data_IF_009839214905
#
_entry.id   IF_009839214905
#
_cell.length_a   1.000
_cell.length_b   1.000
_cell.length_c   1.000
_cell.angle_alpha   90.00
_cell.angle_beta   90.00
_cell.angle_gamma   90.00
#
_symmetry.space_group_name_H-M   'P 1'
#
loop_
_entity.id
_entity.type
_entity.pdbx_description
1 polymer ?
#
# COMPACT_ATOMS: atom_id res chain seq x y z
N UNK A 1 3.45 -20.35 -4.78
CA UNK A 1 3.09 -19.80 -5.66
C UNK A 1 2.87 -18.49 -6.04
N UNK A 2 3.40 -17.49 -7.15
CA UNK A 2 3.67 -16.29 -7.27
C UNK A 2 2.07 -15.78 -7.35
N UNK A 3 1.91 -14.26 -7.08
CA UNK A 3 0.97 -13.67 -7.46
C UNK A 3 1.87 -12.45 -8.18
N UNK A 4 1.09 -12.06 -9.08
CA UNK A 4 1.48 -11.02 -10.20
C UNK A 4 0.59 -9.83 -9.48
N UNK A 5 0.78 -8.90 -9.28
CA UNK A 5 -0.13 -7.24 -9.08
C UNK A 5 -0.18 -6.79 -10.18
N UNK A 6 -0.46 -5.64 -10.93
CA UNK A 6 -0.98 -4.99 -12.16
C UNK A 6 -1.71 -3.99 -11.71
N UNK A 7 -1.73 -2.62 -12.39
CA UNK A 7 -2.63 -1.53 -12.55
C UNK A 7 -2.19 -1.14 -14.11
N UNK A 8 -3.45 -1.03 -14.77
CA UNK A 8 -3.45 0.38 -15.84
C UNK A 8 -3.74 1.51 -15.82
N UNK A 9 -4.52 1.90 -14.11
CA UNK A 9 -4.57 3.59 -13.65
C UNK A 9 -3.30 3.96 -13.28
N UNK A 10 -2.37 4.94 -13.97
CA UNK A 10 -0.92 5.16 -13.48
C UNK A 10 -1.29 5.58 -11.84
N UNK A 11 -2.42 6.21 -11.80
CA UNK A 11 -2.47 7.18 -10.37
C UNK A 11 -2.27 5.70 -9.21
N UNK A 12 -2.98 4.60 -9.35
CA UNK A 12 -2.83 3.46 -8.31
C UNK A 12 -1.11 2.68 -7.86
N UNK A 13 0.02 3.18 -8.76
CA UNK A 13 1.21 2.40 -9.02
C UNK A 13 1.56 2.52 -7.71
N UNK A 14 1.40 3.49 -7.35
CA UNK A 14 2.27 3.62 -5.86
C UNK A 14 1.52 3.07 -4.63
N UNK A 15 0.35 2.72 -5.03
CA UNK A 15 -0.56 2.17 -3.56
C UNK A 15 -0.81 0.18 -4.27
N UNK A 16 -0.03 -0.04 -5.34
CA UNK A 16 0.37 -1.42 -5.52
C UNK A 16 1.52 -1.82 -4.91
N UNK A 17 2.31 -0.66 -4.92
CA UNK A 17 3.83 -1.10 -3.88
C UNK A 17 3.67 -1.63 -2.35
N UNK A 18 3.12 -0.99 -2.10
CA UNK A 18 2.03 -0.82 -0.66
C UNK A 18 1.79 -1.98 -0.28
N UNK A 19 0.79 -2.56 -1.04
CA UNK A 19 0.06 -3.90 -0.95
C UNK A 19 0.95 -4.87 -1.01
N UNK A 20 1.80 -5.18 -2.01
CA UNK A 20 2.98 -5.94 -2.25
C UNK A 20 3.41 -6.28 -0.74
N UNK A 21 4.55 -4.71 -0.82
CA UNK A 21 5.10 -5.17 0.26
C UNK A 21 4.25 -5.71 1.53
N UNK A 22 3.23 -5.43 1.94
CA UNK A 22 2.28 -5.80 2.87
C UNK A 22 2.24 -7.13 2.82
N UNK A 23 1.14 -7.80 1.90
CA UNK A 23 1.29 -8.75 1.55
C UNK A 23 2.32 -9.91 1.86
N UNK A 24 3.66 -9.37 1.06
CA UNK A 24 5.08 -10.08 1.91
C UNK A 24 5.20 -10.52 3.09
N UNK A 25 4.83 -9.58 4.31
CA UNK A 25 4.81 -9.83 5.88
C UNK A 25 4.76 -10.96 5.94
N UNK A 26 3.19 -11.73 5.52
CA UNK A 26 3.36 -12.52 5.90
C UNK A 26 4.69 -13.89 4.97
N UNK A 27 5.03 -14.58 5.88
CA UNK A 27 5.89 -15.83 5.78
C UNK A 27 5.23 -17.02 5.01
N UNK A 28 5.54 -17.64 3.87
CA UNK A 28 5.14 -18.86 3.16
C UNK A 28 4.98 -18.70 1.91
N UNK A 29 4.20 -19.97 1.17
CA UNK A 29 4.01 -20.51 -0.21
C UNK A 29 4.12 -19.11 -1.60
N UNK A 30 2.85 -18.32 -0.81
CA UNK A 30 2.42 -17.08 -1.81
C UNK A 30 3.46 -15.88 -1.74
N UNK A 31 3.89 -15.57 -2.57
CA UNK A 31 4.73 -14.61 -2.85
C UNK A 31 3.97 -13.21 -4.22
N UNK A 32 4.16 -12.09 -3.08
CA UNK A 32 3.85 -11.24 -4.27
C UNK A 32 4.27 -10.30 -5.05
N UNK A 33 4.52 -9.75 -6.58
CA UNK A 33 5.05 -9.21 -6.90
C UNK A 33 4.46 -8.49 -8.04
N UNK A 34 4.95 -7.20 -8.21
CA UNK A 34 4.38 -6.44 -9.22
C UNK A 34 4.75 -6.83 -10.34
N UNK A 35 3.82 -6.92 -11.38
CA UNK A 35 4.15 -7.01 -13.08
C UNK A 35 3.90 -5.99 -13.72
N UNK A 36 5.14 -5.46 -14.97
CA UNK A 36 5.16 -4.47 -15.41
C UNK A 36 4.10 -4.16 -16.52
N UNK A 37 3.94 -3.26 -17.00
CA UNK A 37 3.21 -3.66 -18.57
C UNK A 37 3.72 -2.19 -19.51
N UNK A 38 3.17 -2.33 -20.93
CA UNK A 38 3.00 -1.54 -21.46
C UNK A 38 1.52 -0.53 -22.09
N UNK A 39 2.35 0.44 -22.72
CA UNK A 39 0.79 1.36 -22.99
C UNK A 39 0.45 0.94 -24.13
N UNK A 40 1.70 0.69 -25.29
CA UNK A 40 1.23 0.03 -26.70
C UNK A 40 0.38 -1.00 -27.32
N UNK A 41 -0.41 -1.56 -25.97
CA UNK A 41 -0.52 -3.16 -26.36
C UNK A 41 -2.42 -3.38 -26.43
N UNK A 42 -2.58 -4.56 -26.94
CA UNK A 42 -3.87 -4.47 -27.26
C UNK A 42 -4.60 -5.02 -26.34
N UNK A 43 -4.78 -5.43 -24.99
CA UNK A 43 -5.32 -5.56 -23.39
C UNK A 43 -5.05 -3.64 -23.01
N UNK A 44 -4.06 -2.59 -23.24
CA UNK A 44 -4.38 -1.76 -22.77
C UNK A 44 -5.38 -0.84 -23.14
N UNK A 45 -5.31 -0.84 -24.74
CA UNK A 45 -6.24 -0.15 -25.77
C UNK A 45 -7.46 -0.80 -24.75
N UNK A 46 -8.04 -2.11 -24.97
CA UNK A 46 -9.26 -2.95 -24.09
C UNK A 46 -9.75 -2.58 -23.21
N UNK A 47 -8.90 -2.07 -22.27
CA UNK A 47 -9.04 -1.54 -21.03
C UNK A 47 -9.44 -0.25 -20.91
N UNK A 48 -8.66 0.68 -21.87
CA UNK A 48 -9.20 2.21 -21.89
C UNK A 48 -10.37 2.51 -22.53
N UNK A 49 -10.50 1.56 -23.49
CA UNK A 49 -11.65 1.51 -23.82
C UNK A 49 -13.16 1.26 -23.31
N UNK A 50 -12.65 0.04 -22.65
CA UNK A 50 -14.21 -0.15 -21.60
C UNK A 50 -14.84 0.82 -20.66
N UNK A 51 -16.03 0.78 -20.46
CA UNK A 51 -16.55 1.48 -19.27
C UNK A 51 -16.42 0.56 -17.80
N UNK A 52 -16.43 0.03 -17.82
CA UNK A 52 -17.09 -1.59 -17.15
C UNK A 52 -15.99 -2.92 -17.80
N UNK A 53 -15.45 -3.58 -17.11
CA UNK A 53 -14.95 -4.87 -16.93
C UNK A 53 -15.99 -6.16 -16.65
N UNK A 54 -16.31 -6.79 -17.70
CA UNK A 54 -16.69 -8.33 -17.39
C UNK A 54 -15.32 -8.64 -17.09
N UNK A 55 -16.16 -10.45 -16.93
CA UNK A 55 -15.15 -11.50 -16.54
C UNK A 55 -14.91 -12.02 -17.75
N UNK A 56 -15.03 -11.65 -18.93
CA UNK A 56 -14.29 -12.04 -20.11
C UNK A 56 -13.36 -10.77 -20.32
N UNK A 57 -13.28 -9.86 -20.05
CA UNK A 57 -12.42 -8.63 -20.70
C UNK A 57 -11.29 -8.72 -19.28
N UNK A 58 -11.89 -8.86 -17.82
CA UNK A 58 -11.09 -9.10 -16.80
C UNK A 58 -9.49 -10.80 -17.50
N UNK A 59 -10.59 -11.43 -18.07
CA UNK A 59 -9.88 -12.81 -18.45
C UNK A 59 -8.62 -12.72 -19.81
N UNK A 60 -9.01 -11.75 -20.31
CA UNK A 60 -8.09 -11.20 -21.64
C UNK A 60 -7.14 -10.37 -21.61
N UNK A 61 -7.34 -9.28 -20.48
CA UNK A 61 -6.36 -8.38 -20.24
C UNK A 61 -5.68 -9.29 -19.49
N UNK A 62 -5.65 -10.18 -18.29
CA UNK A 62 -4.88 -10.44 -18.01
C UNK A 62 -4.02 -11.80 -18.59
N UNK A 63 -4.69 -12.51 -18.81
CA UNK A 63 -4.00 -13.75 -20.31
C UNK A 63 -2.92 -13.06 -21.05
N UNK A 64 -3.31 -11.75 -21.64
CA UNK A 64 -2.22 -10.86 -22.57
C UNK A 64 -1.21 -10.66 -21.57
N UNK A 65 -1.18 -9.70 -20.96
CA UNK A 65 -0.38 -9.07 -19.80
C UNK A 65 0.59 -10.25 -19.57
N UNK A 66 -0.26 -11.24 -18.77
CA UNK A 66 0.84 -12.57 -18.22
C UNK A 66 1.61 -13.33 -19.19
N UNK A 67 1.38 -13.40 -20.68
CA UNK A 67 1.57 -13.52 -22.00
C UNK A 67 2.79 -12.98 -22.30
N UNK A 68 2.67 -11.70 -21.96
CA UNK A 68 4.15 -10.93 -22.38
C UNK A 68 5.15 -10.83 -21.95
N UNK A 69 4.54 -11.29 -20.50
CA UNK A 69 5.59 -11.68 -19.50
C UNK A 69 5.95 -12.87 -19.11
N UNK A 70 5.70 -14.06 -19.83
CA UNK A 70 5.67 -15.05 -19.71
C UNK A 70 5.43 -16.36 -18.43
N UNK A 71 4.27 -15.69 -17.46
CA UNK A 71 3.76 -16.01 -16.34
C UNK A 71 2.39 -16.86 -16.71
N UNK A 72 2.06 -16.95 -17.72
CA UNK A 72 0.35 -17.63 -17.72
C UNK A 72 -0.01 -18.29 -16.38
N UNK A 73 1.02 -19.37 -16.01
CA UNK A 73 0.61 -20.27 -14.57
C UNK A 73 0.20 -19.71 -13.65
N UNK A 74 0.71 -18.31 -13.43
CA UNK A 74 0.20 -17.78 -11.92
C UNK A 74 -0.75 -16.75 -12.11
N UNK A 75 -1.12 -16.23 -10.98
CA UNK A 75 -2.18 -15.04 -10.63
C UNK A 75 -1.86 -13.77 -10.94
N UNK A 76 -2.50 -13.36 -11.87
CA UNK A 76 -2.77 -11.87 -12.20
C UNK A 76 -3.71 -11.20 -11.82
N UNK A 77 -3.28 -10.08 -10.46
CA UNK A 77 -4.36 -9.29 -10.20
C UNK A 77 -4.48 -7.74 -10.79
N UNK A 78 -5.43 -7.54 -11.40
CA UNK A 78 -5.62 -6.18 -11.74
C UNK A 78 -6.32 -5.58 -10.45
N UNK A 79 -5.57 -4.48 -10.17
CA UNK A 79 -6.26 -3.22 -9.40
C UNK A 79 -6.43 -1.87 -10.29
N UNK A 80 -7.83 -1.51 -10.24
CA UNK A 80 -8.63 -0.68 -11.35
C UNK A 80 -9.71 -0.12 -10.65
N UNK A 81 -9.72 1.28 -11.35
CA UNK A 81 -11.01 2.24 -10.80
C UNK A 81 -12.31 2.27 -11.81
N UNK A 82 -11.79 1.22 -12.72
CA UNK A 82 -13.24 0.51 -13.51
C UNK A 82 -13.90 -0.22 -12.77
N UNK A 83 -15.68 0.08 -12.98
CA UNK A 83 -16.35 -0.88 -12.12
C UNK A 83 -16.31 -2.37 -12.79
N UNK A 84 -16.61 -2.73 -11.90
CA UNK A 84 -16.54 -4.59 -12.64
C UNK A 84 -18.08 -5.02 -12.64
N UNK A 85 -18.49 -5.66 -13.46
CA UNK A 85 -19.68 -5.91 -13.82
C UNK A 85 -20.20 -7.44 -12.94
N UNK A 86 -21.49 -7.31 -12.84
CA UNK A 86 -21.96 -8.33 -12.26
C UNK A 86 -21.80 -9.43 -12.80
N UNK A 87 -21.91 -10.60 -12.93
CA UNK A 87 -21.85 -11.71 -13.39
C UNK A 87 -23.74 -12.15 -13.36
N UNK A 88 -23.56 -12.21 -15.19
CA UNK A 88 -25.28 -12.44 -15.29
C UNK A 88 -25.95 -13.49 -14.66
N UNK A 89 -25.41 -14.84 -14.35
CA UNK A 89 -25.92 -15.99 -13.71
C UNK A 89 -26.25 -15.76 -12.61
N UNK A 90 -26.11 -14.46 -11.54
CA UNK A 90 -26.30 -14.62 -10.33
C UNK A 90 -27.84 -13.37 -10.22
N UNK A 91 -28.97 -13.88 -10.01
CA UNK A 91 -29.89 -13.29 -10.12
C UNK A 91 -30.37 -12.79 -8.93
N UNK A 92 -29.06 -11.78 -7.56
CA UNK A 92 -30.25 -11.47 -6.25
C UNK A 92 -30.45 -9.96 -6.79
N UNK A 93 -31.02 -9.09 -6.19
CA UNK A 93 -31.73 -7.87 -6.21
C UNK A 93 -30.81 -6.86 -5.71
N UNK A 94 -30.21 -6.23 -6.50
CA UNK A 94 -29.33 -4.54 -6.11
C UNK A 94 -28.47 -4.59 -7.12
N UNK A 95 -28.49 -2.82 -7.11
CA UNK A 95 -27.85 -2.17 -8.00
C UNK A 95 -25.95 -2.08 -6.86
N UNK A 96 -25.21 -1.87 -7.40
CA UNK A 96 -24.53 -1.57 -8.78
C UNK A 96 -22.90 -1.77 -8.73
N UNK A 97 -22.28 -2.44 -9.93
CA UNK A 97 -21.02 -3.60 -9.45
C UNK A 97 -20.21 -3.98 -8.32
N UNK A 98 -18.77 -5.08 -8.60
CA UNK A 98 -18.53 -5.37 -7.61
C UNK A 98 -17.58 -4.74 -7.25
N UNK A 99 -16.95 -5.33 -6.37
CA UNK A 99 -15.76 -4.62 -5.56
C UNK A 99 -14.26 -5.54 -6.12
N UNK A 100 -14.77 -7.03 -6.06
CA UNK A 100 -13.53 -7.77 -7.21
C UNK A 100 -14.72 -8.82 -7.63
N UNK A 101 -13.74 -9.26 -8.07
CA UNK A 101 -14.00 -10.90 -9.37
C UNK A 101 -12.83 -11.71 -9.95
N UNK A 102 -12.95 -12.43 -10.53
CA UNK A 102 -12.48 -13.68 -10.33
C UNK A 102 -12.77 -14.54 -11.63
N UNK A 103 -11.84 -14.98 -12.43
CA UNK A 103 -11.91 -15.96 -13.26
C UNK A 103 -10.45 -16.91 -13.29
N UNK A 104 -10.27 -18.22 -12.64
CA UNK A 104 -9.43 -19.21 -12.21
C UNK A 104 -8.73 -18.02 -11.92
N UNK A 105 -7.24 -17.78 -12.47
CA UNK A 105 -6.00 -17.19 -11.85
C UNK A 105 -6.19 -15.45 -11.61
N UNK A 106 -6.83 -15.45 -13.25
CA UNK A 106 -7.37 -13.81 -12.88
C UNK A 106 -8.05 -13.21 -12.20
N UNK A 107 -7.64 -11.89 -11.52
CA UNK A 107 -8.56 -11.77 -10.42
C UNK A 107 -8.65 -9.82 -10.77
N UNK A 108 -9.66 -9.42 -10.50
CA UNK A 108 -9.83 -7.74 -10.83
C UNK A 108 -10.74 -7.06 -9.37
N UNK A 109 -9.99 -6.25 -8.59
CA UNK A 109 -10.21 -5.49 -7.66
C UNK A 109 -10.52 -3.97 -7.84
N UNK A 110 -11.65 -3.65 -8.03
CA UNK A 110 -11.85 -2.22 -7.83
C UNK A 110 -11.15 -1.47 -6.86
N UNK A 111 -10.74 -0.29 -6.82
CA UNK A 111 -10.00 0.72 -6.11
C UNK A 111 -10.78 1.79 -5.42
N UNK A 112 -11.77 1.94 -5.66
CA UNK A 112 -13.10 3.25 -5.37
C UNK A 112 -13.72 2.64 -4.21
N UNK A 113 -14.03 3.48 -3.46
CA UNK A 113 -15.47 3.54 -2.30
C UNK A 113 -15.04 3.01 -0.91
N UNK A 114 -12.94 2.43 -1.01
CA UNK A 114 -12.77 1.85 -0.27
C UNK A 114 -12.82 2.75 1.57
N UNK A 115 -12.55 3.89 1.30
CA UNK A 115 -12.08 4.88 2.17
C UNK A 115 -13.36 5.57 3.09
N UNK A 116 -14.81 5.32 2.49
CA UNK A 116 -15.95 5.28 3.42
C UNK A 116 -15.67 3.87 4.38
N UNK A 117 -15.16 2.92 3.74
CA UNK A 117 -15.64 2.03 4.35
C UNK A 117 -14.32 1.67 5.51
N UNK A 118 -13.05 1.88 5.19
CA UNK A 118 -11.57 1.16 6.12
C UNK A 118 -11.07 2.74 6.44
N UNK A 119 -11.78 4.06 6.45
CA UNK A 119 -11.11 5.04 7.17
C UNK A 119 -10.11 5.39 6.59
N UNK A 120 -10.07 6.07 5.42
CA UNK A 120 -9.22 6.41 4.16
C UNK A 120 -7.98 5.60 4.68
N UNK A 121 -7.99 3.82 4.43
CA UNK A 121 -7.18 2.86 4.73
C UNK A 121 -7.70 2.09 3.57
N UNK A 122 -7.62 2.26 2.17
CA UNK A 122 -8.60 1.51 1.01
C UNK A 122 -7.73 0.79 0.93
N UNK A 123 -6.26 0.76 0.90
CA UNK A 123 -5.21 -0.32 0.68
C UNK A 123 -5.69 -1.73 1.46
N UNK A 124 -5.76 -1.72 2.61
CA UNK A 124 -5.94 -2.56 3.40
C UNK A 124 -7.37 -3.31 3.11
N UNK A 125 -8.41 -2.62 2.69
CA UNK A 125 -9.40 -3.16 2.05
C UNK A 125 -9.11 -3.50 0.60
N UNK A 126 -8.20 -3.29 0.09
CA UNK A 126 -7.78 -4.08 -1.14
C UNK A 126 -7.21 -5.13 -1.05
N UNK A 127 -5.99 -5.39 -0.08
CA UNK A 127 -5.10 -6.58 0.01
C UNK A 127 -6.33 -7.43 1.04
N UNK A 128 -7.34 -7.02 1.55
CA UNK A 128 -8.06 -8.53 1.67
C UNK A 128 -8.96 -8.27 0.85
N UNK A 129 -9.38 -7.97 -0.06
CA UNK A 129 -10.37 -8.05 -1.37
C UNK A 129 -9.39 -9.36 -2.12
N UNK A 130 -8.07 -8.90 -2.48
CA UNK A 130 -6.81 -10.21 -3.01
C UNK A 130 -6.88 -10.84 -2.01
N UNK A 131 -6.66 -11.35 -1.38
CA UNK A 131 -6.56 -12.78 0.29
C UNK A 131 -7.93 -13.30 -0.37
N UNK A 132 -9.17 -12.84 -0.58
CA UNK A 132 -10.19 -13.32 -0.43
C UNK A 132 -10.59 -13.98 -1.84
N UNK A 133 -9.91 -13.38 -2.62
CA UNK A 133 -10.56 -14.04 -4.38
C UNK A 133 -9.59 -14.97 -4.75
N UNK A 134 -8.36 -15.20 -4.14
CA UNK A 134 -7.18 -15.84 -4.25
C UNK A 134 -7.83 -17.43 -3.17
N UNK A 135 -8.35 -16.95 -2.13
CA UNK A 135 -8.79 -18.04 -1.00
C UNK A 135 -9.63 -18.60 -1.89
N UNK A 136 -10.86 -18.19 -2.50
CA UNK A 136 -11.94 -18.46 -3.27
C UNK A 136 -11.52 -19.19 -4.27
N UNK A 137 -10.80 -18.78 -5.12
CA UNK A 137 -10.26 -19.04 -6.26
C UNK A 137 -9.57 -20.89 -5.98
N UNK A 138 -8.92 -20.85 -5.20
CA UNK A 138 -8.04 -21.90 -4.35
C UNK A 138 -8.92 -23.33 -4.23
N UNK A 139 -10.22 -22.38 -3.83
CA UNK A 139 -11.63 -23.35 -3.37
C UNK A 139 -12.27 -23.65 -4.69
N UNK A 140 -11.86 -23.63 -5.50
CA UNK A 140 -13.09 -23.61 -6.57
C UNK A 140 -14.05 -22.91 -7.06
N UNK A 141 -14.25 -22.24 -6.18
CA UNK A 141 -15.46 -22.03 -6.07
C UNK A 141 -15.85 -20.72 -7.65
N UNK A 142 -16.77 -20.94 -8.79
CA UNK A 142 -17.12 -20.65 -9.64
C UNK A 142 -18.16 -19.07 -9.55
N UNK A 143 -17.98 -18.19 -9.76
CA UNK A 143 -18.84 -16.91 -9.23
C UNK A 143 -19.73 -17.19 -10.91
N UNK A 144 -19.33 -17.79 -11.99
CA UNK A 144 -20.45 -17.73 -13.40
C UNK A 144 -21.36 -18.78 -12.99
N UNK A 145 -21.63 -19.68 -11.46
CA UNK A 145 -22.46 -20.57 -11.15
C UNK A 145 -23.86 -20.60 -10.85
N UNK A 146 -24.32 -20.88 -11.46
CA UNK A 146 -25.63 -21.11 -10.45
C UNK A 146 -25.96 -21.36 -9.41
N UNK A 147 -24.85 -22.50 -8.68
CA UNK A 147 -24.53 -23.14 -7.57
C UNK A 147 -23.52 -22.27 -6.35
N UNK A 148 -23.22 -20.80 -7.30
CA UNK A 148 -22.48 -20.01 -6.26
C UNK A 148 -23.01 -19.55 -4.91
N UNK A 149 -24.14 -19.78 -4.94
CA UNK A 149 -25.32 -19.05 -3.56
C UNK A 149 -24.78 -20.78 -2.44
N UNK A 150 -24.37 -21.35 -2.85
CA UNK A 150 -24.09 -22.38 -1.96
C UNK A 150 -22.87 -22.29 -1.62
N UNK A 151 -21.77 -22.02 -2.05
CA UNK A 151 -20.35 -22.04 -2.13
C UNK A 151 -20.21 -21.07 -0.84
N UNK A 152 -21.14 -19.93 -0.77
CA UNK A 152 -20.67 -18.63 -0.20
C UNK A 152 -21.81 -18.29 1.46
N UNK A 153 -21.78 -17.74 2.16
CA UNK A 153 -22.84 -17.49 3.29
C UNK A 153 -23.44 -15.85 2.78
N UNK A 154 -24.49 -16.74 2.57
CA UNK A 154 -26.03 -15.47 2.34
C UNK A 154 -26.00 -14.29 3.82
N UNK A 155 -25.88 -14.96 4.71
CA UNK A 155 -26.06 -14.61 6.32
C UNK A 155 -24.19 -14.33 6.68
N UNK A 156 -23.79 -12.89 7.05
CA UNK A 156 -22.82 -12.43 7.42
C UNK A 156 -22.71 -13.09 8.78
N UNK A 157 -21.70 -13.58 8.60
CA UNK A 157 -20.53 -14.13 10.05
C UNK A 157 -19.53 -13.57 10.45
N UNK A 158 -19.03 -13.07 9.70
CA UNK A 158 -17.38 -12.39 9.64
C UNK A 158 -16.77 -13.75 9.19
N UNK A 159 -16.81 -14.11 8.00
CA UNK A 159 -16.35 -15.51 7.23
C UNK A 159 -16.15 -14.59 6.06
N UNK A 160 -14.68 -14.83 5.53
CA UNK A 160 -14.19 -14.38 4.46
C UNK A 160 -14.96 -14.61 2.65
N UNK A 161 -15.74 -15.72 3.03
CA UNK A 161 -16.78 -16.57 2.14
C UNK A 161 -18.06 -15.55 2.34
N UNK A 162 -18.06 -14.36 3.29
CA UNK A 162 -19.11 -14.03 3.78
C UNK A 162 -20.11 -12.87 1.98
N UNK A 163 -20.86 -13.07 1.06
CA UNK A 163 -21.37 -12.53 0.64
C UNK A 163 -20.93 -10.59 0.31
N UNK A 164 -21.36 -10.44 1.75
CA UNK A 164 -21.28 -8.96 1.58
C UNK A 164 -22.51 -8.07 1.18
N UNK A 165 -23.41 -7.93 1.40
CA UNK A 165 -24.85 -7.39 0.77
C UNK A 165 -24.39 -5.70 0.94
N UNK A 166 -23.94 -5.24 1.88
CA UNK A 166 -23.88 -3.93 2.36
C UNK A 166 -22.22 -3.60 2.95
N UNK A 167 -22.04 -2.18 2.90
CA UNK A 167 -20.98 -1.85 3.45
C UNK A 167 -20.34 -2.36 5.09
N UNK A 168 -21.89 -2.55 5.98
CA UNK A 168 -21.41 -2.76 7.23
C UNK A 168 -20.96 -4.29 7.18
N UNK A 169 -22.03 -5.13 6.07
CA UNK A 169 -21.27 -6.56 6.23
C UNK A 169 -19.73 -6.63 5.72
N UNK A 170 -19.28 -5.73 4.70
CA UNK A 170 -17.82 -5.96 4.17
C UNK A 170 -16.95 -5.40 4.95
N UNK A 171 -17.22 -4.27 5.81
CA UNK A 171 -16.05 -3.51 7.00
C UNK A 171 -16.42 -5.10 7.78
N UNK A 172 -17.51 -5.35 8.31
CA UNK A 172 -17.16 -6.36 9.36
C UNK A 172 -16.85 -7.50 9.20
N UNK A 173 -16.86 -8.09 7.66
CA UNK A 173 -16.07 -8.86 7.14
C UNK A 173 -14.11 -8.80 6.81
N UNK A 174 -14.16 -7.33 6.77
CA UNK A 174 -12.64 -7.15 6.45
C UNK A 174 -11.89 -7.29 7.98
N UNK A 175 -12.87 -6.73 9.11
CA UNK A 175 -12.30 -6.97 10.83
C UNK A 175 -12.48 -7.63 11.14
N UNK A 176 -12.86 -9.05 10.78
CA UNK A 176 -12.92 -10.50 11.81
C UNK A 176 -11.69 -10.38 11.34
N UNK A 177 -11.18 -11.03 9.94
CA UNK A 177 -9.92 -11.69 9.04
C UNK A 177 -10.14 -13.19 9.53
N UNK A 178 -11.52 -13.70 9.50
CA UNK A 178 -11.87 -14.58 10.37
C UNK A 178 -12.28 -15.68 9.21
N UNK A 179 -11.80 -17.12 9.25
CA UNK A 179 -12.61 -18.00 7.86
C UNK A 179 -13.11 -19.20 8.71
N UNK A 180 -14.30 -19.38 8.64
CA UNK A 180 -15.14 -20.30 9.44
C UNK A 180 -14.64 -21.85 9.23
N UNK A 181 -15.01 -22.93 10.30
CA UNK A 181 -14.30 -24.24 10.23
C UNK A 181 -14.96 -25.03 8.73
N UNK A 182 -16.35 -24.75 7.64
CA UNK A 182 -16.67 -25.24 6.93
C UNK A 182 -15.75 -24.79 5.92
N UNK A 183 -15.55 -23.35 5.94
CA UNK A 183 -14.36 -23.03 4.47
C UNK A 183 -13.00 -23.41 4.62
N UNK A 184 -12.61 -23.99 6.19
CA UNK A 184 -11.07 -24.26 5.89
C UNK A 184 -10.99 -25.60 5.06
N UNK A 185 -11.90 -26.53 6.05
CA UNK A 185 -12.52 -27.99 5.59
C UNK A 185 -12.97 -27.93 3.70
N UNK A 186 -13.49 -27.27 3.09
CA UNK A 186 -13.46 -27.21 1.86
C UNK A 186 -12.49 -27.08 1.52
N UNK A 187 -11.66 -25.93 1.99
CA UNK A 187 -10.44 -25.50 1.03
C UNK A 187 -9.63 -26.59 0.97
N UNK A 188 -9.37 -27.72 2.22
CA UNK A 188 -8.56 -28.87 2.47
C UNK A 188 -9.13 -29.79 1.53
N UNK A 189 -10.33 -30.07 1.54
CA UNK A 189 -10.66 -31.06 0.57
C UNK A 189 -10.81 -30.59 -0.78
N UNK A 190 -10.69 -29.62 -1.63
CA UNK A 190 -9.83 -29.28 -3.16
C UNK A 190 -8.91 -29.59 -3.46
N UNK A 191 -7.48 -30.16 -2.49
CA UNK A 191 -6.30 -30.63 -2.49
C UNK A 191 -5.55 -29.86 -2.23
N UNK A 192 -5.93 -28.33 -1.27
CA UNK A 192 -4.91 -27.04 -1.13
C UNK A 192 -4.17 -27.53 0.19
N UNK A 193 -3.01 -27.32 0.50
CA UNK A 193 -1.68 -27.46 1.20
C UNK A 193 -2.48 -26.81 2.79
N UNK A 194 -2.52 -27.14 4.24
CA UNK A 194 -2.73 -26.56 5.32
C UNK A 194 -1.52 -25.40 5.00
N UNK A 195 -0.62 -25.53 5.16
CA UNK A 195 0.68 -24.06 5.05
C UNK A 195 0.42 -23.07 4.49
N UNK A 196 -0.44 -23.12 2.94
CA UNK A 196 -0.94 -22.23 2.11
C UNK A 196 -2.43 -21.41 2.80
N UNK A 197 -2.87 -21.96 3.63
CA UNK A 197 -4.30 -21.91 4.19
C UNK A 197 -3.68 -21.21 5.39
N UNK A 198 -2.84 -21.77 6.24
CA UNK A 198 -1.91 -20.90 7.32
C UNK A 198 -1.49 -19.53 7.06
N UNK A 199 -1.10 -19.46 5.98
CA UNK A 199 -0.30 -17.92 5.60
C UNK A 199 -1.44 -17.04 5.17
N UNK A 200 -2.55 -17.35 4.86
CA UNK A 200 -3.62 -16.34 4.31
C UNK A 200 -4.41 -16.57 5.94
N UNK A 201 -4.44 -16.85 6.69
CA UNK A 201 -5.20 -16.53 8.18
C UNK A 201 -4.29 -15.45 8.61
N UNK A 202 -2.93 -15.88 8.53
CA UNK A 202 -1.90 -14.98 9.07
C UNK A 202 -2.14 -14.03 8.25
N UNK A 203 -2.22 -13.21 6.78
CA UNK A 203 -2.25 -12.66 6.66
C UNK A 203 -3.54 -11.53 6.44
N UNK A 204 -4.57 -12.43 6.54
CA UNK A 204 -6.14 -11.77 7.23
C UNK A 204 -5.95 -11.50 8.71
N UNK A 205 -4.99 -12.04 9.21
CA UNK A 205 -4.90 -11.53 10.74
C UNK A 205 -3.92 -9.92 10.86
N UNK A 206 -2.93 -9.68 9.62
CA UNK A 206 -2.14 -8.35 9.82
C UNK A 206 -3.17 -7.60 9.52
N UNK A 207 -4.48 -7.62 8.16
CA UNK A 207 -4.86 -6.73 7.69
C UNK A 207 -6.04 -6.48 8.69
N UNK A 208 -6.41 -7.62 9.59
CA UNK A 208 -7.41 -7.02 10.82
C UNK A 208 -6.75 -5.99 11.81
N UNK A 209 -5.64 -6.40 11.91
CA UNK A 209 -4.64 -5.80 13.16
C UNK A 209 -4.69 -4.34 12.49
N UNK A 210 -3.83 -3.64 11.49
CA UNK A 210 -4.10 -2.26 11.14
C UNK A 210 -5.66 -1.72 10.98
N UNK A 211 -6.42 -2.34 10.89
CA UNK A 211 -7.70 -1.82 10.60
C UNK A 211 -8.23 -1.43 12.13
N UNK A 212 -8.24 -2.76 13.25
CA UNK A 212 -8.56 -2.48 14.49
C UNK A 212 -7.53 -1.81 15.44
N UNK A 213 -6.61 -1.54 15.20
CA UNK A 213 -5.41 -0.55 15.66
C UNK A 213 -5.42 0.93 15.62
N UNK A 214 -6.78 0.98 16.60
CA UNK A 214 -7.28 2.02 16.71
C UNK A 214 -6.90 2.51 18.15
N UNK A 215 -5.43 2.38 17.88
CA UNK A 215 -4.55 2.53 19.56
C UNK A 215 -3.83 4.33 19.71
N UNK A 216 -4.68 4.67 19.72
CA UNK A 216 -4.70 6.22 20.18
C UNK A 216 -4.78 6.00 22.02
N UNK A 217 -3.75 5.14 21.96
CA UNK A 217 -2.96 5.16 23.39
C UNK A 217 -2.14 6.29 23.06
N UNK A 218 -2.59 7.43 23.48
CA UNK A 218 -1.37 8.36 24.31
C UNK A 218 0.14 7.52 24.51
N UNK A 219 0.75 6.69 24.15
CA UNK A 219 1.52 6.50 24.60
C UNK A 219 2.40 7.21 24.68
N UNK A 220 3.09 7.58 25.90
CA UNK A 220 4.07 8.57 26.07
C UNK A 220 5.16 7.56 25.15
N UNK A 221 5.26 7.77 24.25
CA UNK A 221 6.21 7.21 23.29
C UNK A 221 7.61 7.98 23.59
N UNK A 222 8.75 7.70 24.03
CA UNK A 222 9.79 8.00 24.53
C UNK A 222 10.70 7.06 23.54
N UNK A 223 9.92 6.42 22.39
CA UNK A 223 10.71 6.20 21.96
C UNK A 223 11.33 7.00 21.00
N UNK A 224 12.85 7.02 20.66
CA UNK A 224 13.83 7.41 20.19
C UNK A 224 13.87 6.99 18.32
N UNK A 225 14.00 8.11 17.66
CA UNK A 225 14.64 7.71 16.57
C UNK A 225 16.17 8.19 16.31
N UNK A 226 16.83 6.68 15.88
CA UNK A 226 18.17 6.50 15.50
C UNK A 226 18.29 6.44 14.00
N UNK A 227 19.53 7.28 13.78
CA UNK A 227 19.87 7.45 12.15
C UNK A 227 21.85 6.73 12.25
N UNK A 228 22.22 5.59 12.16
CA UNK A 228 23.06 5.41 11.83
C UNK A 228 24.14 6.10 10.44
N UNK A 229 25.77 5.75 10.50
CA UNK A 229 26.70 6.50 9.77
C UNK A 229 25.91 6.18 8.34
N UNK A 230 25.24 5.45 8.28
CA UNK A 230 24.86 5.07 6.63
C UNK A 230 23.36 5.40 6.04
N UNK A 231 23.25 6.48 7.38
CA UNK A 231 21.64 6.91 6.81
C UNK A 231 20.39 6.52 7.23
N UNK A 232 20.59 4.95 7.69
CA UNK A 232 19.52 3.94 8.00
C UNK A 232 18.69 4.92 9.40
N UNK A 233 17.17 4.66 9.05
CA UNK A 233 16.57 4.80 9.99
C UNK A 233 16.17 4.21 10.76
N UNK A 234 15.67 4.31 11.98
CA UNK A 234 15.08 3.20 13.05
C UNK A 234 14.45 4.05 14.15
N UNK A 235 13.53 3.51 14.76
CA UNK A 235 12.75 4.47 15.75
C UNK A 235 11.93 2.88 16.31
N UNK A 236 13.08 3.49 17.82
CA UNK A 236 13.32 1.71 18.67
C UNK A 236 13.91 0.82 17.62
N UNK A 237 12.95 -0.38 17.75
CA UNK A 237 12.94 -1.28 16.82
C UNK A 237 12.81 -1.70 15.96
N UNK A 238 12.04 -0.65 14.62
CA UNK A 238 11.53 -0.50 13.67
C UNK A 238 12.49 0.48 13.11
N UNK A 239 12.52 -0.39 11.72
CA UNK A 239 13.40 0.38 10.72
C UNK A 239 12.38 0.84 10.19
N UNK A 240 12.65 2.05 9.30
CA UNK A 240 11.89 2.79 8.60
C UNK A 240 12.70 3.02 7.24
N UNK A 241 11.71 2.18 6.35
CA UNK A 241 12.47 1.42 4.84
C UNK A 241 12.13 2.06 3.87
N UNK A 242 12.64 2.98 3.11
CA UNK A 242 12.01 3.77 1.84
C UNK A 242 12.13 2.64 0.44
N UNK A 243 13.17 2.35 0.92
CA UNK A 243 12.81 1.06 -0.34
C UNK A 243 13.60 1.31 -1.40
N UNK A 244 13.20 1.54 -2.47
CA UNK A 244 13.93 2.14 -3.93
C UNK A 244 13.60 3.68 -3.81
N UNK A 245 13.36 4.61 -3.28
CA UNK A 245 13.13 5.61 -3.05
C UNK A 245 13.76 6.36 -2.27
N UNK A 246 15.19 6.30 -2.57
CA UNK A 246 16.46 7.00 -2.57
C UNK A 246 16.07 8.54 -2.04
N UNK A 247 15.63 8.93 -3.02
CA UNK A 247 15.18 10.30 -3.25
C UNK A 247 14.58 10.60 -2.07
N UNK A 248 13.30 10.48 -1.50
CA UNK A 248 12.48 10.30 -0.55
C UNK A 248 12.97 10.10 1.17
N UNK A 249 13.87 9.24 0.89
CA UNK A 249 14.97 9.17 1.99
C UNK A 249 15.84 10.04 2.46
N UNK A 250 16.70 10.96 0.85
CA UNK A 250 17.29 11.92 1.52
C UNK A 250 16.63 13.42 1.89
N UNK A 251 15.67 13.16 1.40
CA UNK A 251 15.13 14.57 2.07
C UNK A 251 14.29 14.30 3.72
N UNK A 252 14.13 13.19 3.57
CA UNK A 252 13.46 12.92 5.11
C UNK A 252 14.99 12.86 6.07
N UNK A 253 15.94 12.43 5.79
CA UNK A 253 16.96 12.32 6.66
C UNK A 253 17.52 13.77 6.56
N UNK A 254 17.67 14.46 5.85
CA UNK A 254 17.77 16.12 5.96
C UNK A 254 16.97 16.82 6.67
N UNK A 255 15.47 16.84 6.89
CA UNK A 255 15.10 17.31 7.93
C UNK A 255 15.08 16.61 8.78
N UNK A 256 15.50 15.32 9.31
CA UNK A 256 15.34 14.04 11.14
C UNK A 256 16.86 14.97 11.31
N UNK A 257 18.02 15.47 10.38
CA UNK A 257 19.14 15.92 10.81
C UNK A 257 18.89 17.16 11.70
N UNK A 258 17.98 17.70 11.04
CA UNK A 258 18.23 19.15 11.11
C UNK A 258 16.34 19.33 11.68
N UNK A 259 16.01 18.74 12.10
CA UNK A 259 14.90 19.03 13.14
C UNK A 259 14.72 20.03 13.95
N UNK A 260 13.35 20.23 14.28
CA UNK A 260 12.88 21.56 14.68
C UNK A 260 13.49 23.54 14.00
N UNK A 261 14.28 22.72 12.17
CA UNK A 261 14.31 23.72 11.95
C UNK A 261 13.03 23.99 10.75
N UNK A 262 11.91 24.85 10.40
CA UNK A 262 11.55 25.13 9.75
C UNK A 262 12.16 25.55 8.55
N UNK A 263 12.19 24.67 7.55
CA UNK A 263 12.62 25.04 6.48
C UNK A 263 11.92 24.84 5.12
N UNK A 264 11.79 26.00 4.04
CA UNK A 264 10.43 25.83 3.14
C UNK A 264 11.43 26.25 1.84
N UNK A 265 10.41 26.44 0.68
CA UNK A 265 10.85 26.89 -0.32
C UNK A 265 12.27 27.59 -0.61
N UNK A 266 11.91 28.66 -0.02
CA UNK A 266 12.56 30.02 -0.06
C UNK A 266 13.75 29.97 0.13
N UNK A 267 13.84 29.47 1.49
CA UNK A 267 15.03 29.00 2.32
C UNK A 267 16.10 28.45 1.47
N UNK A 268 15.15 27.05 0.78
CA UNK A 268 16.19 26.01 -0.35
C UNK A 268 17.01 27.27 -1.30
N UNK A 269 16.29 28.25 -1.85
CA UNK A 269 16.61 29.47 -2.54
C UNK A 269 17.64 30.22 -1.88
N UNK A 270 17.80 30.80 -1.01
CA UNK A 270 18.06 32.04 -0.36
C UNK A 270 19.28 31.72 -0.07
N UNK A 271 19.13 30.30 0.66
CA UNK A 271 20.56 30.56 2.24
C UNK A 271 21.37 29.12 1.27
N UNK A 272 22.27 29.74 1.11
CA UNK A 272 23.60 29.01 0.42
C UNK A 272 24.24 27.86 1.88
N UNK A 273 23.91 27.81 2.57
CA UNK A 273 24.42 27.10 3.66
C UNK A 273 23.21 25.45 3.94
N UNK A 274 21.95 25.75 3.52
CA UNK A 274 21.21 24.54 3.24
C UNK A 274 21.26 24.03 2.07
N UNK A 275 21.28 24.84 1.35
CA UNK A 275 21.53 24.33 -0.53
C UNK A 275 23.26 23.09 -0.38
N UNK A 276 23.97 23.95 0.43
CA UNK A 276 25.41 22.99 0.22
C UNK A 276 25.58 21.46 1.24
N UNK A 277 24.50 21.66 2.75
CA UNK A 277 24.36 20.88 3.51
C UNK A 277 23.37 19.81 3.09
N UNK A 278 22.26 20.26 2.38
CA UNK A 278 21.29 19.16 1.48
C UNK A 278 21.68 18.80 0.76
N UNK A 279 22.84 18.82 -0.25
CA UNK A 279 23.69 18.71 -1.95
C UNK A 279 24.74 17.77 -0.79
N UNK A 280 25.15 18.35 0.16
CA UNK A 280 26.97 17.16 0.83
C UNK A 280 26.10 15.99 1.10
N UNK A 281 25.29 16.15 1.69
CA UNK A 281 24.10 14.81 1.98
C UNK A 281 24.26 13.81 0.64
N UNK A 282 24.75 13.84 -0.14
CA UNK A 282 24.62 13.10 -1.31
C UNK A 282 26.25 11.86 -1.26
N UNK A 283 26.79 12.03 -0.47
CA UNK A 283 27.94 11.54 0.37
C UNK A 283 27.49 10.35 1.20
N UNK A 284 25.98 10.05 1.84
CA UNK A 284 25.73 9.22 2.64
C UNK A 284 24.48 8.43 1.76
N UNK A 285 23.57 8.91 0.96
CA UNK A 285 22.48 8.58 0.26
C UNK A 285 22.37 8.16 -1.31
N UNK A 286 23.85 8.46 -1.73
CA UNK A 286 23.92 8.77 -3.17
C UNK A 286 23.23 9.79 -4.15
N UNK A 287 22.07 10.34 -3.69
CA UNK A 287 21.42 11.31 -4.10
C UNK A 287 21.29 12.69 -4.05
N UNK A 288 20.72 13.67 -5.02
CA UNK A 288 21.33 14.84 -5.09
C UNK A 288 22.46 15.57 -5.36
N UNK A 289 23.39 15.07 -6.31
CA UNK A 289 24.59 15.41 -6.59
C UNK A 289 25.39 16.73 -6.60
N UNK A 290 24.32 17.56 -7.19
CA UNK A 290 24.39 18.69 -7.32
C UNK A 290 23.48 19.67 -7.57
N UNK A 291 23.08 20.99 -7.60
CA UNK A 291 21.97 22.10 -7.46
C UNK A 291 21.00 21.61 -7.92
N UNK A 292 21.01 21.06 -9.64
CA UNK A 292 19.82 21.60 -10.13
C UNK A 292 19.15 20.25 -10.19
N UNK A 293 19.44 19.11 -9.31
CA UNK A 293 18.73 17.79 -8.90
C UNK A 293 17.89 18.55 -8.05
N UNK A 294 18.14 19.54 -7.15
CA UNK A 294 17.54 19.97 -5.51
C UNK A 294 16.84 20.89 -5.98
N UNK A 295 16.84 21.55 -7.13
CA UNK A 295 15.46 22.40 -8.01
C UNK A 295 14.31 21.54 -8.44
N UNK A 296 14.14 20.53 -8.51
CA UNK A 296 13.24 19.80 -9.52
C UNK A 296 12.84 19.32 -7.62
N UNK A 297 12.96 19.05 -6.74
CA UNK A 297 12.44 18.90 -5.22
C UNK A 297 12.22 19.97 -5.04
N UNK A 298 12.69 21.57 -4.66
CA UNK A 298 11.93 22.40 -4.50
C UNK A 298 10.85 23.05 -5.07
N UNK A 299 10.80 23.17 -6.58
CA UNK A 299 9.27 23.03 -7.45
C UNK A 299 8.34 22.32 -7.39
N UNK A 300 8.52 20.77 -6.59
CA UNK A 300 7.44 19.95 -6.27
C UNK A 300 7.23 19.55 -4.69
N UNK A 301 7.90 20.75 -4.25
CA UNK A 301 8.36 20.06 -2.52
C UNK A 301 7.03 19.68 -1.34
N UNK A 302 5.97 20.08 -1.85
CA UNK A 302 4.87 19.50 -1.08
C UNK A 302 4.26 17.67 -1.52
N UNK A 303 4.46 17.64 -2.78
CA UNK A 303 4.28 16.68 -3.32
C UNK A 303 5.29 15.47 -2.71
N UNK A 304 6.45 15.63 -2.86
CA UNK A 304 7.63 14.64 -1.93
C UNK A 304 7.21 14.78 -0.51
N UNK A 305 6.85 15.58 -0.14
CA UNK A 305 6.68 15.80 1.60
C UNK A 305 5.65 14.83 1.88
N UNK A 306 4.23 15.00 1.18
CA UNK A 306 3.29 14.26 1.18
C UNK A 306 3.10 12.53 1.08
N UNK A 307 4.37 12.33 -0.17
CA UNK A 307 5.04 11.06 -0.64
C UNK A 307 5.72 10.32 0.74
N UNK A 308 6.27 10.81 1.28
CA UNK A 308 7.09 10.95 2.53
C UNK A 308 6.23 10.56 3.78
N UNK A 309 5.11 11.26 4.15
CA UNK A 309 4.33 10.96 4.75
C UNK A 309 3.89 8.93 4.80
N UNK A 310 2.91 9.10 3.62
CA UNK A 310 2.53 8.06 3.18
C UNK A 310 3.87 6.60 3.89
N UNK A 311 5.19 6.47 3.71
CA UNK A 311 6.40 5.96 4.17
C UNK A 311 6.72 5.70 5.03
N UNK A 312 6.15 7.33 5.69
CA UNK A 312 6.39 6.91 7.43
C UNK A 312 5.22 5.81 7.86
N UNK A 313 4.39 6.74 7.91
CA UNK A 313 2.71 5.85 8.01
C UNK A 313 2.79 3.89 7.78
N UNK A 314 3.29 3.89 6.47
CA UNK A 314 3.52 2.41 6.19
C UNK A 314 4.91 1.56 7.25
N UNK A 315 5.48 2.37 7.63
CA UNK A 315 6.96 2.11 7.85
C UNK A 315 6.87 1.68 9.48
N UNK A 316 5.52 3.00 10.38
CA UNK A 316 5.52 2.88 12.06
C UNK A 316 4.40 2.19 11.80
N UNK A 317 4.03 1.03 12.25
CA UNK A 317 3.10 0.08 12.25
C UNK A 317 1.84 0.48 13.22
N UNK A 318 2.00 1.54 14.31
CA UNK A 318 1.60 2.22 15.42
C UNK A 318 1.48 3.58 15.27
N UNK A 319 0.18 4.44 15.19
CA UNK A 319 -0.20 5.35 14.59
C UNK A 319 0.31 6.55 15.16
N UNK A 320 0.12 6.70 16.73
CA UNK A 320 0.36 7.26 17.51
C UNK A 320 2.43 7.61 17.24
N UNK A 321 3.40 6.66 16.82
CA UNK A 321 4.56 7.01 16.18
C UNK A 321 4.27 7.65 14.65
N UNK A 322 3.87 7.50 14.29
CA UNK A 322 3.66 8.44 12.86
C UNK A 322 3.25 9.37 12.86
N UNK A 323 2.22 9.50 13.96
CA UNK A 323 2.43 11.24 14.33
C UNK A 323 2.72 12.45 15.01
N UNK A 324 4.11 11.50 15.39
CA UNK A 324 5.33 12.36 15.93
C UNK A 324 6.58 12.32 15.49
N UNK A 325 6.57 11.40 14.05
CA UNK A 325 7.82 11.42 13.12
C UNK A 325 7.60 11.56 12.19
N UNK A 326 6.14 12.18 11.28
CA UNK A 326 5.78 12.99 10.55
C UNK A 326 5.87 14.69 10.32
N UNK A 327 6.60 14.68 9.04
CA UNK A 327 6.31 16.15 8.91
C UNK A 327 5.31 17.32 9.15
N UNK A 328 5.60 18.45 10.10
CA UNK A 328 4.43 19.73 10.43
C UNK A 328 4.86 20.10 9.08
N UNK A 329 3.45 20.83 8.80
CA UNK A 329 3.53 22.38 7.51
C UNK A 329 3.02 23.48 8.36
N UNK A 330 3.33 24.61 7.57
CA UNK A 330 2.76 25.56 8.07
C UNK A 330 3.00 26.56 7.08
N UNK A 331 1.69 27.14 6.22
CA UNK A 331 1.88 28.36 5.17
C UNK A 331 1.71 29.49 5.80
N UNK A 332 2.79 30.13 5.54
CA UNK A 332 2.97 31.52 5.83
C UNK A 332 2.41 32.69 4.45
N UNK A 333 1.92 33.89 4.44
CA UNK A 333 1.58 34.55 3.04
C UNK A 333 2.97 35.32 2.61
N UNK A 334 4.23 35.47 3.79
CA UNK A 334 4.86 36.36 3.65
C UNK A 334 6.75 35.00 2.64
N UNK A 335 6.57 33.86 3.68
CA UNK A 335 7.47 33.35 3.23
C UNK A 335 7.16 31.78 2.65
N UNK A 336 5.80 31.50 2.12
CA UNK A 336 4.94 30.12 1.52
C UNK A 336 5.00 29.28 3.06
N UNK A 337 5.14 27.47 2.40
CA UNK A 337 5.12 26.25 2.76
C UNK A 337 6.61 26.11 3.54
N UNK A 338 6.49 25.92 4.83
CA UNK A 338 7.43 25.66 5.62
C UNK A 338 7.20 24.07 6.43
N UNK A 339 8.13 23.26 6.12
CA UNK A 339 8.11 22.22 6.95
C UNK A 339 9.32 21.85 7.84
N UNK A 340 9.12 20.99 8.99
CA UNK A 340 9.52 20.52 9.97
C UNK A 340 9.12 19.86 10.39
N UNK A 341 10.42 18.35 11.23
CA UNK A 341 10.57 17.45 11.68
C UNK A 341 10.16 18.32 13.49
N UNK A 342 9.48 18.09 14.31
CA UNK A 342 9.47 18.65 15.82
C UNK A 342 10.05 17.27 16.85
N UNK A 343 10.65 17.25 17.33
CA UNK A 343 11.62 16.11 18.55
C UNK A 343 12.18 17.14 19.75
N UNK A 344 11.66 16.75 20.64
CA UNK A 344 12.85 16.57 21.74
C UNK A 344 13.85 16.44 21.97
N UNK A 345 15.38 16.97 22.26
CA UNK A 345 16.44 16.45 22.06
C UNK A 345 17.10 14.99 22.23
N UNK A 346 16.18 14.79 23.16
CA UNK A 346 16.61 13.48 24.08
C UNK A 346 15.67 12.38 23.32
N UNK A 347 15.14 12.55 21.85
CA UNK A 347 14.68 11.80 21.03
C UNK A 347 15.00 11.26 19.75
N UNK A 348 15.77 11.83 19.47
CA UNK A 348 16.67 11.89 18.20
C UNK A 348 18.24 11.67 18.53
N UNK A 349 19.01 10.59 18.07
CA UNK A 349 19.93 10.10 17.69
C UNK A 349 21.16 10.00 16.45
N UNK A 350 21.58 10.32 16.06
CA UNK A 350 22.07 10.61 15.47
C UNK A 350 23.61 10.25 15.29
N UNK A 351 23.65 9.43 14.21
CA UNK A 351 25.49 9.26 14.34
C UNK A 351 26.51 10.50 14.68
N UNK A 352 27.59 10.43 15.14
CA UNK A 352 28.16 11.50 14.89
C UNK A 352 28.75 12.31 13.41
N UNK A 353 28.91 11.41 12.92
CA UNK A 353 29.21 11.38 11.27
C UNK A 353 28.09 12.48 10.66
N UNK A 354 27.13 11.93 10.90
CA UNK A 354 25.44 13.38 10.51
C UNK A 354 25.48 14.46 11.08
N UNK A 355 26.58 14.92 12.10
CA UNK A 355 26.44 16.01 12.59
C UNK A 355 26.90 17.53 11.27
N UNK A 356 27.75 16.67 10.94
CA UNK A 356 28.34 17.93 9.56
C UNK A 356 27.51 18.48 8.34
N UNK A 357 26.05 17.90 8.68
CA UNK A 357 25.41 18.21 7.72
C UNK A 357 23.70 18.77 8.51
N UNK A 358 24.51 19.70 9.57
CA UNK A 358 23.56 20.21 10.16
C UNK A 358 23.43 21.39 9.77
N UNK A 359 22.38 22.31 9.16
CA UNK A 359 22.84 23.96 9.08
C UNK A 359 22.78 24.50 11.01
N UNK A 360 23.50 25.67 10.87
CA UNK A 360 23.94 26.38 11.87
C UNK A 360 22.83 27.58 12.05
N UNK A 361 22.23 27.24 12.81
CA UNK A 361 21.44 28.62 13.12
C UNK A 361 21.83 29.80 13.41
#
# INVERSE_FOLDING_TARGET
MTIYLFTLDDHLTEDISVIVDMLNKSKGSLKFKILPYRSSTGYYKLYYQSKSLTLESISEICNELKGENNVFENYGILITSKKIEKPKAITLDGKESWYSAFVFKNIAINSNDWEEITEDRSYLAIAHQIIENIFQSLSQINLGSTELMQEIHLNSKGCINDYGRNRVEIYAKIMSGYICKNCQEKFIDRGNDEPTLNQIKSTLTIIRNRITDNYDLNLNVNETISVDKYGQISVGRHKINFGNAKTLAHIYLFYLINHNLKIGHNDFLEKKEIQDKFTSLHKVTGEYKNKFHMIGYVDSMSTYHTRIKKYIQNSLTIESLYKKFHYKSKKSKEYGHHYWLEFESSQVELDPSLQQYRVKV
#
